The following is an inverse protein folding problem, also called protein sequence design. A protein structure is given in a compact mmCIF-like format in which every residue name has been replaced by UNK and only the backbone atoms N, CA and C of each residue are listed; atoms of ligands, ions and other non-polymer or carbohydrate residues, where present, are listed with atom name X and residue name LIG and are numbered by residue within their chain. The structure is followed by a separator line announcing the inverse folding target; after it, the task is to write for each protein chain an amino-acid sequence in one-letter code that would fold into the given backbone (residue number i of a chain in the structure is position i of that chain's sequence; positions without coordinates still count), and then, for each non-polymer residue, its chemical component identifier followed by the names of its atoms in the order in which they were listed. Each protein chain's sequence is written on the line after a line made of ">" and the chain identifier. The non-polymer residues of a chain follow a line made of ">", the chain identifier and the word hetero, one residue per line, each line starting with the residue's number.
data_IF_378622616168
#
_entry.id   IF_378622616168
#
_cell.length_a   1.000
_cell.length_b   1.000
_cell.length_c   1.000
_cell.angle_alpha   90.00
_cell.angle_beta   90.00
_cell.angle_gamma   90.00
#
_symmetry.space_group_name_H-M   'P 1'
#
loop_
_entity.id
_entity.type
_entity.pdbx_description
1 polymer ?
#
# COMPACT_ATOMS: atom_id res chain seq x y z
N UNK A 1 0.13 13.08 12.68
CA UNK A 1 -0.01 12.77 11.16
C UNK A 1 -0.94 11.77 11.07
N UNK A 2 -1.84 12.61 10.35
CA UNK A 2 -3.35 11.18 10.24
C UNK A 2 -2.93 9.99 8.70
N UNK A 3 -3.40 8.71 9.37
CA UNK A 3 -3.25 7.78 8.84
C UNK A 3 -4.42 7.48 8.16
N UNK A 4 -5.45 8.14 7.82
CA UNK A 4 -6.05 7.73 6.95
C UNK A 4 -6.06 7.70 5.52
N UNK A 5 -5.09 8.64 5.02
CA UNK A 5 -4.29 8.65 3.62
C UNK A 5 -4.47 7.08 3.06
N UNK A 6 -4.04 6.23 3.90
CA UNK A 6 -3.78 4.62 3.18
C UNK A 6 -5.12 4.31 2.94
N UNK A 7 -6.02 4.25 3.86
CA UNK A 7 -7.34 3.52 4.07
C UNK A 7 -8.44 4.43 2.88
N UNK A 8 -8.27 5.55 2.89
CA UNK A 8 -8.86 5.83 2.02
C UNK A 8 -8.60 5.84 0.48
N UNK A 9 -7.86 5.57 0.11
CA UNK A 9 -6.73 5.29 -0.88
C UNK A 9 -7.32 3.95 -1.47
N UNK A 10 -7.17 2.94 -0.42
CA UNK A 10 -7.72 1.76 -0.74
C UNK A 10 -9.11 1.66 -1.15
N UNK A 11 -9.84 2.29 0.07
CA UNK A 11 -11.25 2.73 -0.50
C UNK A 11 -11.92 3.06 -2.24
N UNK A 12 -10.84 4.14 -2.25
CA UNK A 12 -10.92 4.57 -3.64
C UNK A 12 -10.82 4.06 -4.90
N UNK A 13 -9.85 2.99 -4.76
CA UNK A 13 -9.02 2.05 -5.68
C UNK A 13 -10.13 1.20 -5.96
N UNK A 14 -10.39 0.56 -4.42
CA UNK A 14 -11.80 -0.64 -4.66
C UNK A 14 -12.53 -0.19 -4.80
N UNK A 15 -13.21 1.15 -4.93
CA UNK A 15 -14.49 1.63 -5.64
C UNK A 15 -14.00 1.98 -7.32
N UNK A 16 -13.01 1.56 -7.67
CA UNK A 16 -12.82 1.92 -9.25
C UNK A 16 -12.76 0.49 -10.23
N UNK A 17 -12.28 -0.27 -9.30
CA UNK A 17 -12.17 -1.49 -9.76
C UNK A 17 -13.29 -2.32 -9.76
N UNK A 18 -14.47 -1.91 -9.24
CA UNK A 18 -15.52 -2.65 -8.84
C UNK A 18 -15.85 -3.56 -8.08
N UNK A 19 -15.34 -3.76 -7.21
CA UNK A 19 -15.04 -4.41 -6.02
C UNK A 19 -16.17 -3.83 -4.76
N UNK A 20 -16.87 -4.52 -3.98
CA UNK A 20 -17.19 -4.36 -3.20
C UNK A 20 -16.35 -4.88 -1.92
N UNK A 21 -16.73 -4.23 -0.79
CA UNK A 21 -15.59 -4.32 1.03
C UNK A 21 -15.43 -5.94 0.81
N UNK A 22 -17.40 -6.50 0.92
CA UNK A 22 -16.96 -7.91 0.78
C UNK A 22 -15.83 -9.01 0.01
N UNK A 23 -15.89 -8.27 -1.43
CA UNK A 23 -15.34 -9.09 -2.43
C UNK A 23 -14.46 -8.45 -2.12
N UNK A 24 -13.31 -7.49 -1.65
CA UNK A 24 -12.20 -7.51 -1.70
C UNK A 24 -11.72 -8.41 -0.31
N UNK A 25 -12.48 -8.23 0.68
CA UNK A 25 -11.93 -8.62 1.97
C UNK A 25 -11.72 -10.22 1.53
N UNK A 26 -12.56 -10.98 0.87
CA UNK A 26 -12.81 -12.22 0.70
C UNK A 26 -11.44 -12.60 -0.19
N UNK A 27 -10.73 -11.66 -1.07
CA UNK A 27 -9.73 -11.78 -2.19
C UNK A 27 -8.67 -11.94 -1.28
N UNK A 28 -8.52 -10.90 -0.25
CA UNK A 28 -7.67 -10.83 0.75
C UNK A 28 -7.55 -11.92 1.93
N UNK A 29 -8.76 -12.51 1.91
CA UNK A 29 -8.72 -13.85 2.96
C UNK A 29 -8.65 -13.11 4.05
N UNK A 30 -9.56 -11.68 4.54
CA UNK A 30 -10.02 -11.17 5.71
C UNK A 30 -11.47 -10.90 5.85
N UNK A 31 -11.49 -10.60 7.01
CA UNK A 31 -13.03 -10.49 6.89
C UNK A 31 -13.68 -8.92 7.01
N UNK A 32 -14.69 -8.59 5.89
CA UNK A 32 -15.09 -7.28 5.72
C UNK A 32 -15.12 -6.31 7.05
N UNK A 33 -15.09 -6.71 8.54
CA UNK A 33 -15.28 -5.22 9.72
C UNK A 33 -13.52 -4.91 9.69
N UNK A 34 -12.27 -6.20 8.85
CA UNK A 34 -11.19 -5.19 9.70
C UNK A 34 -10.80 -4.58 8.22
N UNK A 35 -11.67 -4.93 6.73
CA UNK A 35 -11.02 -4.09 5.80
C UNK A 35 -11.94 -2.82 6.13
N UNK A 36 -13.14 -3.02 6.63
CA UNK A 36 -13.88 -1.31 6.79
C UNK A 36 -12.86 -0.62 8.23
N UNK A 37 -12.57 -1.50 8.97
CA UNK A 37 -11.31 -0.51 10.31
C UNK A 37 -10.29 -0.13 9.20
N UNK A 38 -9.72 -0.94 8.26
CA UNK A 38 -8.41 -0.60 7.61
C UNK A 38 -8.55 0.83 6.64
N UNK A 39 -10.12 0.67 6.01
CA UNK A 39 -10.54 1.48 4.95
C UNK A 39 -10.95 3.14 5.91
N UNK A 40 -11.41 3.01 6.79
CA UNK A 40 -11.62 4.42 7.86
C UNK A 40 -10.14 4.83 8.54
N UNK A 41 -9.45 4.01 8.82
CA UNK A 41 -8.18 4.80 9.56
C UNK A 41 -8.09 4.01 10.78
N UNK A 42 -8.77 3.34 10.99
CA UNK A 42 -8.55 2.95 12.63
C UNK A 42 -8.01 1.82 12.85
N UNK A 43 -7.58 1.10 11.57
CA UNK A 43 -6.45 -0.29 11.95
C UNK A 43 -5.87 -0.02 10.53
N UNK A 44 -4.76 -0.50 11.02
CA UNK A 44 -3.36 -0.65 9.93
C UNK A 44 -3.61 -2.20 9.31
N UNK A 45 -3.14 -1.90 8.10
CA UNK A 45 -2.94 -3.89 7.47
C UNK A 45 -1.86 -4.47 8.05
N UNK A 46 -1.92 -5.37 8.76
CA UNK A 46 -0.14 -6.18 8.68
C UNK A 46 0.68 -6.26 7.13
N UNK A 47 1.88 -6.33 6.71
CA UNK A 47 2.18 -6.25 5.92
C UNK A 47 1.87 -7.46 4.71
N UNK A 48 1.79 -8.79 5.25
CA UNK A 48 1.30 -9.81 4.49
C UNK A 48 -0.44 -9.57 3.96
N UNK A 49 -1.31 -8.60 4.64
CA UNK A 49 -2.71 -7.84 4.08
C UNK A 49 -2.66 -7.21 3.21
N UNK A 50 -1.82 -5.85 3.26
CA UNK A 50 -1.71 -4.85 2.83
C UNK A 50 -0.55 -5.79 1.30
N UNK A 51 -0.18 -6.46 1.24
CA UNK A 51 0.28 -6.95 -0.08
C UNK A 51 -0.46 -7.68 -0.84
N UNK A 52 -1.69 -8.05 -0.27
CA UNK A 52 -2.51 -8.90 -0.76
C UNK A 52 -3.85 -8.04 -1.59
N UNK A 53 -3.96 -6.71 -0.71
CA UNK A 53 -4.61 -5.60 -1.24
C UNK A 53 -4.07 -5.40 -2.45
N UNK A 54 -2.79 -5.15 -2.63
CA UNK A 54 -2.20 -4.65 -3.61
C UNK A 54 -2.15 -5.26 -4.83
N UNK A 55 -2.17 -6.81 -4.32
CA UNK A 55 -2.19 -7.57 -5.64
C UNK A 55 -3.63 -7.52 -5.98
N UNK A 56 -4.31 -7.72 -5.24
CA UNK A 56 -5.96 -8.00 -5.44
C UNK A 56 -6.34 -6.16 -6.26
N UNK A 57 -5.93 -5.54 -5.57
CA UNK A 57 -6.54 -4.36 -6.49
C UNK A 57 -5.93 -4.00 -7.38
N UNK A 58 -3.93 -4.73 -7.58
CA UNK A 58 -3.28 -4.20 -9.05
C UNK A 58 -2.85 -3.00 -8.91
N UNK A 59 -2.75 -2.56 -7.86
CA UNK A 59 -1.92 -1.29 -7.81
C UNK A 59 -0.65 -1.36 -7.24
N UNK A 60 -0.04 -0.19 -7.05
CA UNK A 60 1.70 -0.17 -6.59
C UNK A 60 1.54 0.29 -5.15
N UNK A 61 2.25 -0.36 -4.32
CA UNK A 61 2.19 0.18 -3.04
C UNK A 61 2.90 1.86 -3.06
N UNK A 62 3.73 1.81 -3.78
CA UNK A 62 3.79 3.57 -3.91
C UNK A 62 2.77 4.39 -3.93
N UNK A 63 1.96 4.56 -4.40
CA UNK A 63 0.67 5.03 -4.80
C UNK A 63 -0.29 4.70 -2.99
N UNK A 64 -0.92 3.90 -3.13
CA UNK A 64 -1.02 3.77 -1.58
C UNK A 64 -0.52 4.35 -0.48
N UNK A 65 0.76 4.23 -0.09
CA UNK A 65 1.56 5.07 1.05
C UNK A 65 1.91 6.07 1.15
N UNK A 66 1.52 6.57 -0.24
CA UNK A 66 2.14 8.12 -0.83
C UNK A 66 1.60 9.38 0.42
N UNK A 67 0.67 9.13 0.92
CA UNK A 67 -0.01 10.13 2.22
C UNK A 67 0.74 9.47 3.73
N UNK A 68 1.27 7.97 3.55
CA UNK A 68 2.11 7.92 4.81
C UNK A 68 3.08 8.19 5.68
N UNK A 69 4.05 8.86 4.43
CA UNK A 69 5.49 9.03 5.02
C UNK A 69 5.47 10.41 4.88
N UNK A 70 6.30 11.16 5.71
CA UNK A 70 6.50 12.69 5.61
C UNK A 70 7.47 12.69 4.26
N UNK A 71 7.14 14.36 4.47
CA UNK A 71 8.07 14.33 2.46
C UNK A 71 9.37 14.25 2.97
N UNK A 72 10.48 14.53 3.49
CA UNK A 72 11.99 14.14 4.00
C UNK A 72 11.87 13.20 4.07
N UNK A 73 11.01 12.08 4.59
CA UNK A 73 11.19 10.29 4.52
C UNK A 73 11.30 10.18 3.36
N UNK A 74 10.61 10.76 2.47
CA UNK A 74 10.34 10.48 0.77
C UNK A 74 11.55 10.95 0.24
N UNK A 75 12.27 12.03 0.17
CA UNK A 75 13.58 11.90 -0.06
C UNK A 75 14.71 11.02 0.59
N UNK A 76 14.09 10.94 1.52
CA UNK A 76 15.76 9.79 2.08
C UNK A 76 15.57 8.34 0.75
N UNK A 77 14.05 8.45 0.87
CA UNK A 77 14.06 6.69 0.26
C UNK A 77 14.66 7.06 -1.21
N UNK A 78 14.04 8.73 -1.70
CA UNK A 78 14.54 8.19 -3.24
C UNK A 78 16.02 8.59 -3.23
N UNK A 79 16.75 8.84 -2.35
CA UNK A 79 18.20 8.81 -2.53
C UNK A 79 18.76 8.05 -2.33
N UNK A 80 18.03 7.05 -1.26
CA UNK A 80 18.41 5.45 -0.77
C UNK A 80 18.31 4.60 -2.44
N UNK A 81 17.23 4.53 -3.26
CA UNK A 81 17.21 4.20 -4.33
C UNK A 81 18.04 4.32 -5.52
N UNK A 82 18.48 5.78 -5.61
CA UNK A 82 19.47 6.44 -6.51
C UNK A 82 20.79 5.03 -6.23
N UNK A 83 20.98 5.76 -5.06
CA UNK A 83 22.23 5.11 -4.69
C UNK A 83 22.35 3.24 -4.99
N UNK A 84 20.71 2.74 -4.75
CA UNK A 84 21.04 1.66 -5.08
C UNK A 84 21.04 1.25 -6.81
N UNK A 85 20.45 2.08 -7.81
CA UNK A 85 20.38 2.11 -8.70
C UNK A 85 21.93 2.18 -9.88
N UNK A 86 22.44 2.91 -8.50
CA UNK A 86 24.46 2.98 -8.69
C UNK A 86 25.15 1.63 -8.71
N UNK A 87 24.38 1.06 -7.59
CA UNK A 87 25.55 0.33 -7.25
C UNK A 87 24.97 -1.19 -7.50
N UNK A 88 23.42 -1.51 -7.88
CA UNK A 88 23.03 -2.64 -7.79
C UNK A 88 23.17 -3.43 -9.60
N UNK A 89 23.55 -2.35 -10.13
CA UNK A 89 23.44 -2.91 -11.73
C UNK A 89 25.09 -4.27 -11.93
N UNK A 90 25.75 -3.67 -11.11
CA UNK A 90 27.09 -3.97 -11.01
C UNK A 90 27.05 -5.33 -10.07
N UNK A 91 26.49 -5.13 -8.76
CA UNK A 91 26.06 -6.67 -7.78
C UNK A 91 25.17 -7.57 -8.54
N UNK A 92 24.52 -7.22 -9.48
CA UNK A 92 23.39 -8.05 -10.10
C UNK A 92 23.96 -8.84 -11.11
N UNK A 93 25.07 -8.53 -11.61
CA UNK A 93 25.85 -8.86 -12.54
C UNK A 93 26.64 -10.08 -11.76
N UNK A 94 27.02 -10.32 -10.46
CA UNK A 94 27.55 -11.45 -9.85
C UNK A 94 26.67 -12.68 -9.86
#
# INVERSE_FOLDING_TARGET
>A
MERKGLGKRINEVRKDRGFTADKLSELCNINATYLRQIEGGVKMPSLPVFIDICNSLRISPDYLLQDELEENEISKIKELEALWKDVSPSKQEL
#
